data_IF_303150950897
#
_entry.id   IF_303150950897
#
_cell.length_a   1.000
_cell.length_b   1.000
_cell.length_c   1.000
_cell.angle_alpha   90.00
_cell.angle_beta   90.00
_cell.angle_gamma   90.00
#
_symmetry.space_group_name_H-M   'P 1'
#
loop_
_entity.id
_entity.type
_entity.pdbx_description
1 polymer ?
#
# COMPACT_ATOMS: atom_id res chain seq x y z
N UNK A 1 11.70 20.96 14.12
CA UNK A 1 12.15 20.08 13.57
C UNK A 1 11.92 19.44 12.11
N UNK A 2 10.33 19.35 12.33
CA UNK A 2 9.73 18.95 10.88
C UNK A 2 9.84 20.18 10.17
N UNK A 3 10.17 21.33 10.12
CA UNK A 3 10.80 22.43 9.06
C UNK A 3 12.06 22.18 9.03
N UNK A 4 12.95 21.73 9.44
CA UNK A 4 14.45 21.82 9.16
C UNK A 4 14.13 20.72 8.28
N UNK A 5 13.86 19.36 7.81
CA UNK A 5 13.85 18.42 7.37
C UNK A 5 12.86 18.65 5.63
N UNK A 6 11.94 19.73 5.97
CA UNK A 6 10.67 20.67 5.21
C UNK A 6 11.53 21.77 4.26
N UNK A 7 12.65 22.20 5.02
CA UNK A 7 13.65 23.24 4.51
C UNK A 7 14.56 22.26 3.38
N UNK A 8 15.32 21.12 3.99
CA UNK A 8 16.00 20.75 3.20
C UNK A 8 15.29 20.19 1.68
N UNK A 9 14.22 19.48 2.55
CA UNK A 9 13.63 18.91 1.09
C UNK A 9 13.25 20.28 0.03
N UNK A 10 12.38 21.26 0.65
CA UNK A 10 12.54 22.13 -0.68
C UNK A 10 13.68 23.07 -1.06
N UNK A 11 14.46 23.21 -0.34
CA UNK A 11 15.71 24.11 -0.90
C UNK A 11 16.65 23.13 -2.16
N UNK A 12 16.79 21.67 -1.65
CA UNK A 12 16.78 20.46 -2.74
C UNK A 12 15.62 20.39 -4.18
N UNK A 13 14.33 20.63 -3.51
CA UNK A 13 13.09 21.30 -4.64
C UNK A 13 13.48 22.21 -5.60
N UNK A 14 13.60 23.34 -4.84
CA UNK A 14 14.35 24.43 -5.88
C UNK A 14 14.76 25.00 -6.45
N UNK A 15 15.90 24.28 -6.63
CA UNK A 15 17.61 23.67 -7.32
C UNK A 15 17.10 23.16 -8.18
N UNK A 16 16.10 21.86 -8.56
CA UNK A 16 16.02 20.97 -9.54
C UNK A 16 14.67 21.51 -10.08
N UNK A 17 13.58 22.55 -9.75
CA UNK A 17 12.79 22.75 -10.85
C UNK A 17 11.62 21.86 -11.05
N UNK A 18 10.68 22.50 -10.93
CA UNK A 18 9.34 21.80 -11.69
C UNK A 18 8.75 20.57 -10.75
N UNK A 19 7.62 19.89 -11.76
CA UNK A 19 6.65 18.37 -10.81
C UNK A 19 7.44 17.78 -10.45
N UNK A 20 8.87 16.96 -10.93
CA UNK A 20 9.51 16.10 -10.08
C UNK A 20 10.12 16.31 -8.76
N UNK A 21 9.34 17.81 -7.84
CA UNK A 21 9.97 18.21 -6.55
C UNK A 21 9.19 17.71 -5.51
N UNK A 22 8.23 17.14 -5.97
CA UNK A 22 6.61 16.70 -5.14
C UNK A 22 6.87 15.32 -5.33
N UNK A 23 7.86 14.67 -6.10
CA UNK A 23 8.05 13.22 -6.32
C UNK A 23 9.39 13.00 -5.21
N UNK A 24 10.24 13.55 -4.92
CA UNK A 24 11.26 13.23 -3.98
C UNK A 24 11.06 13.27 -2.43
N UNK A 25 9.73 13.83 -2.15
CA UNK A 25 9.13 14.04 -0.66
C UNK A 25 8.76 12.32 -0.02
N UNK A 26 8.39 11.51 -0.53
CA UNK A 26 8.16 10.21 -0.72
C UNK A 26 9.37 9.38 -0.56
N UNK A 27 10.52 9.51 -1.49
CA UNK A 27 11.67 9.19 -1.01
C UNK A 27 12.27 9.38 0.25
N UNK A 28 12.39 10.59 0.45
CA UNK A 28 13.05 11.39 2.27
C UNK A 28 12.51 10.51 3.18
N UNK A 29 10.58 9.88 2.85
CA UNK A 29 10.24 9.12 3.91
C UNK A 29 10.67 7.87 3.92
N UNK A 30 10.96 7.01 2.81
CA UNK A 30 11.23 5.70 2.51
C UNK A 30 13.21 5.95 3.27
N UNK A 31 13.60 7.13 2.97
CA UNK A 31 14.85 6.83 3.44
C UNK A 31 15.09 7.00 5.18
N UNK A 32 13.90 8.01 5.45
CA UNK A 32 13.93 7.61 7.18
C UNK A 32 13.34 6.16 7.87
N UNK A 33 12.21 5.92 6.77
CA UNK A 33 11.62 3.99 6.83
C UNK A 33 12.94 3.53 7.55
N UNK A 34 13.46 3.22 6.54
CA UNK A 34 15.15 2.40 6.69
C UNK A 34 16.52 2.98 7.51
N UNK A 35 15.95 4.09 8.23
CA UNK A 35 16.83 4.38 9.34
C UNK A 35 16.14 4.25 10.70
N UNK A 36 15.05 3.70 10.36
CA UNK A 36 14.43 3.26 11.52
C UNK A 36 13.57 4.57 12.23
N UNK A 37 14.06 5.40 11.96
CA UNK A 37 12.60 6.63 11.95
C UNK A 37 11.50 6.95 11.64
N UNK A 38 10.59 5.75 12.09
CA UNK A 38 8.99 6.10 11.74
C UNK A 38 8.24 7.18 12.00
N UNK A 39 8.66 7.40 13.16
CA UNK A 39 8.05 8.91 13.62
C UNK A 39 8.46 10.41 12.08
N UNK A 40 9.13 10.02 11.99
CA UNK A 40 9.94 11.48 10.97
C UNK A 40 9.37 10.78 9.72
N UNK A 41 9.41 9.43 9.32
CA UNK A 41 9.00 9.56 8.01
C UNK A 41 7.45 9.48 7.85
N UNK A 42 6.62 9.43 9.26
CA UNK A 42 5.33 9.59 9.34
C UNK A 42 4.76 11.20 9.00
N UNK A 43 5.71 11.98 9.65
CA UNK A 43 5.60 13.49 9.56
C UNK A 43 5.91 13.93 7.84
N UNK A 44 6.99 12.87 7.33
CA UNK A 44 7.06 13.48 5.58
C UNK A 44 6.25 12.63 5.12
N UNK A 45 5.68 11.93 5.36
CA UNK A 45 4.29 11.65 4.05
C UNK A 45 2.82 11.96 4.18
N UNK A 46 2.50 12.39 5.70
CA UNK A 46 1.80 13.59 5.91
C UNK A 46 1.53 14.88 5.10
N UNK A 47 2.78 15.71 4.91
CA UNK A 47 3.00 16.42 5.07
C UNK A 47 3.17 16.57 3.20
N UNK A 48 3.63 15.18 2.67
CA UNK A 48 3.45 15.05 0.93
C UNK A 48 2.17 14.69 0.91
N UNK A 49 1.09 14.02 1.28
CA UNK A 49 -0.74 13.65 0.90
C UNK A 49 -1.00 15.44 1.38
N UNK A 50 -0.55 15.87 2.27
CA UNK A 50 -1.43 17.58 2.11
C UNK A 50 -0.71 18.47 0.96
N UNK A 51 0.19 18.68 0.46
CA UNK A 51 0.46 19.19 -0.30
C UNK A 51 -0.02 18.68 -1.72
N UNK A 52 0.23 17.39 -2.08
CA UNK A 52 -0.19 17.02 -3.11
C UNK A 52 -1.87 16.88 -3.66
N UNK A 53 -2.09 16.78 -2.44
CA UNK A 53 -4.14 17.22 -2.32
C UNK A 53 -4.13 18.88 -2.80
N UNK A 54 -3.45 19.63 -2.07
CA UNK A 54 -3.60 21.14 -2.12
C UNK A 54 -3.11 21.48 -4.04
N UNK A 55 -2.36 20.50 -4.35
CA UNK A 55 -2.04 21.01 -5.89
C UNK A 55 -3.09 19.99 -6.78
N UNK A 56 -3.91 19.18 -6.18
CA UNK A 56 -4.78 18.30 -7.55
C UNK A 56 -3.78 17.10 -7.66
N UNK A 57 -2.50 16.79 -7.55
CA UNK A 57 -1.52 15.89 -7.67
C UNK A 57 -2.06 14.26 -7.33
N UNK A 58 -3.29 13.73 -8.19
CA UNK A 58 -3.87 12.45 -8.09
C UNK A 58 -2.72 11.43 -8.20
N UNK A 59 -1.61 11.36 -9.01
CA UNK A 59 -1.07 10.16 -9.51
C UNK A 59 -0.29 10.23 -8.81
N UNK A 60 0.18 10.93 -7.88
CA UNK A 60 1.44 10.70 -6.78
C UNK A 60 0.81 10.79 -5.51
N UNK A 61 0.00 10.68 -4.98
CA UNK A 61 -0.91 10.52 -3.52
C UNK A 61 -1.27 9.11 -3.26
N UNK A 62 -1.40 8.21 -4.19
CA UNK A 62 -1.37 6.61 -3.49
C UNK A 62 -0.28 6.18 -2.73
N UNK A 63 1.01 6.46 -3.70
CA UNK A 63 2.23 6.08 -3.21
C UNK A 63 2.38 6.35 -1.18
N UNK A 64 2.42 7.47 -1.07
CA UNK A 64 2.50 8.38 0.66
C UNK A 64 1.13 7.40 1.43
N UNK A 65 0.14 8.01 0.70
CA UNK A 65 -0.93 7.00 1.24
C UNK A 65 -1.02 5.74 2.02
N UNK A 66 -0.49 5.27 1.14
CA UNK A 66 0.10 3.85 1.50
C UNK A 66 1.40 3.34 2.29
N UNK A 67 2.12 4.38 2.19
CA UNK A 67 3.09 4.16 3.38
C UNK A 67 2.23 4.48 4.75
N UNK A 68 1.67 5.72 4.56
CA UNK A 68 1.07 6.04 6.05
C UNK A 68 0.22 5.19 6.22
N UNK A 69 -0.81 3.59 5.40
CA UNK A 69 -1.23 3.36 5.74
C UNK A 69 -0.35 1.91 6.41
N UNK A 70 0.37 1.31 6.04
CA UNK A 70 1.55 0.57 6.68
C UNK A 70 2.32 1.49 8.17
N UNK A 71 2.25 2.33 8.24
CA UNK A 71 2.58 3.09 9.66
C UNK A 71 1.65 2.66 10.48
N UNK A 72 0.37 3.28 9.93
CA UNK A 72 -1.08 3.46 11.00
C UNK A 72 -1.01 1.71 11.16
N UNK A 73 -1.11 0.38 10.80
CA UNK A 73 -0.76 -0.66 10.88
C UNK A 73 0.37 -1.34 11.89
N UNK A 74 1.00 -0.64 12.22
CA UNK A 74 2.44 -0.89 12.42
C UNK A 74 2.13 -0.04 14.39
N UNK A 75 1.04 0.68 14.48
CA UNK A 75 0.80 1.26 15.08
C UNK A 75 -0.52 0.77 15.66
N UNK A 76 -1.59 -0.59 15.02
CA UNK A 76 -2.05 -0.92 15.60
C UNK A 76 -3.69 -0.10 15.26
N UNK A 77 -3.31 1.40 14.53
CA UNK A 77 -4.44 1.80 13.82
C UNK A 77 -5.35 1.33 12.96
N UNK A 78 -5.59 0.09 12.56
CA UNK A 78 -6.36 -0.53 11.53
C UNK A 78 -6.81 -0.17 10.77
N UNK A 79 -7.84 1.28 11.40
CA UNK A 79 -8.94 1.29 11.18
C UNK A 79 -8.32 3.17 9.53
N UNK A 80 -6.85 3.46 10.28
CA UNK A 80 -6.44 4.35 9.50
C UNK A 80 -5.98 3.64 8.23
N UNK A 81 -5.18 2.45 8.54
CA UNK A 81 -4.53 1.90 7.64
C UNK A 81 -5.58 1.42 6.15
N UNK A 82 -6.65 0.64 6.93
CA UNK A 82 -7.66 1.02 5.68
C UNK A 82 -7.99 1.84 5.21
N UNK A 83 -8.64 3.31 5.56
CA UNK A 83 -9.01 4.37 4.51
C UNK A 83 -7.47 4.82 3.88
N UNK A 84 -6.63 4.61 4.16
CA UNK A 84 -5.23 5.04 3.65
C UNK A 84 -5.09 3.88 2.72
N UNK A 85 -4.97 2.48 2.25
CA UNK A 85 -4.74 1.45 2.06
C UNK A 85 -6.65 2.22 0.54
N UNK A 86 -7.30 1.65 1.03
CA UNK A 86 -8.03 1.87 0.27
C UNK A 86 -8.40 3.45 -0.56
N UNK A 87 -8.05 4.45 -0.21
CA UNK A 87 -7.63 5.50 -1.05
C UNK A 87 -6.76 5.84 -1.98
N UNK A 88 -5.66 4.80 -2.03
CA UNK A 88 -4.55 4.70 -2.50
C UNK A 88 -4.95 3.67 -3.84
N UNK A 89 -5.49 2.52 -3.32
CA UNK A 89 -6.47 1.31 -4.21
C UNK A 89 -7.66 2.20 -5.44
N UNK A 90 -8.34 3.10 -5.04
CA UNK A 90 -8.88 3.88 -5.68
C UNK A 90 -8.32 4.97 -6.02
N UNK A 91 -7.46 5.75 -6.03
CA UNK A 91 -6.89 6.12 -6.21
C UNK A 91 -6.01 5.93 -7.92
N UNK A 92 -5.03 4.53 -7.43
CA UNK A 92 -4.23 3.48 -8.50
C UNK A 92 -5.39 3.40 -10.17
N UNK A 93 -6.54 2.89 -9.55
CA UNK A 93 -8.01 1.99 -10.41
C UNK A 93 -7.95 3.18 -11.29
N UNK A 94 -8.66 4.66 -10.61
CA UNK A 94 -8.61 5.80 -11.22
C UNK A 94 -7.77 5.93 -12.15
N UNK A 95 -6.40 6.18 -12.27
CA UNK A 95 -5.45 6.34 -13.05
C UNK A 95 -5.03 5.26 -13.85
N UNK A 96 -5.46 4.42 -13.84
CA UNK A 96 -5.29 3.09 -14.84
C UNK A 96 -3.75 2.37 -14.14
N UNK A 97 -3.21 2.71 -13.30
CA UNK A 97 -1.99 2.15 -12.67
C UNK A 97 -2.24 0.84 -12.55
N UNK A 98 -1.92 -0.35 -13.43
CA UNK A 98 -2.68 -1.58 -12.62
C UNK A 98 -1.74 -2.21 -12.00
N UNK A 99 -0.09 -1.88 -12.18
CA UNK A 99 0.34 -2.77 -10.69
C UNK A 99 0.97 -2.12 -9.96
N UNK A 100 0.28 -0.50 -9.65
CA UNK A 100 0.41 -0.08 -8.09
C UNK A 100 -1.33 -0.58 -7.38
N UNK A 101 -2.25 -0.96 -8.75
CA UNK A 101 -3.50 -1.43 -7.75
C UNK A 101 -3.24 -2.84 -7.04
N UNK A 102 -2.11 -3.47 -7.83
CA UNK A 102 -1.80 -5.21 -7.32
C UNK A 102 -1.25 -4.65 -5.66
N UNK A 103 0.29 -3.84 -5.68
CA UNK A 103 0.83 -3.08 -4.61
C UNK A 103 -0.47 -2.52 -3.49
N UNK A 104 -1.81 -2.06 -3.80
CA UNK A 104 -2.67 -1.53 -2.99
C UNK A 104 -3.89 -2.86 -2.33
N UNK A 105 -4.05 -3.83 -3.50
CA UNK A 105 -4.18 -5.17 -3.03
C UNK A 105 -3.71 -5.85 -1.90
N UNK A 106 -2.43 -5.98 -2.50
CA UNK A 106 -0.91 -6.63 -1.22
C UNK A 106 -1.31 -5.74 0.07
N UNK A 107 -1.59 -4.45 0.11
CA UNK A 107 -1.42 -3.66 1.57
C UNK A 107 -2.57 -4.04 2.43
N UNK A 108 -4.13 -4.08 1.80
CA UNK A 108 -5.35 -4.60 2.23
C UNK A 108 -5.08 -5.95 2.58
N UNK A 109 -4.41 -7.03 1.79
CA UNK A 109 -4.49 -8.64 2.60
C UNK A 109 -3.28 -9.02 3.68
N UNK A 110 -2.25 -7.61 4.24
CA UNK A 110 -1.57 -7.43 5.09
C UNK A 110 -2.10 -7.13 5.88
N UNK A 111 -3.10 -5.81 6.11
CA UNK A 111 -4.34 -5.40 6.70
C UNK A 111 -5.00 -6.74 7.14
N UNK A 112 -5.89 -7.72 5.94
CA UNK A 112 -6.95 -8.95 6.52
C UNK A 112 -5.68 -9.50 7.64
N UNK A 113 -4.36 -9.95 7.60
CA UNK A 113 -3.72 -10.59 8.08
C UNK A 113 -3.62 -10.44 9.49
N UNK A 114 -3.57 -9.08 9.69
CA UNK A 114 -3.28 -8.23 11.09
C UNK A 114 -4.52 -8.23 11.72
N UNK A 115 -5.58 -8.14 11.27
CA UNK A 115 -6.89 -8.35 11.73
C UNK A 115 -7.65 -9.87 11.71
N UNK A 116 -6.80 -11.01 11.77
CA UNK A 116 -7.32 -12.07 11.47
C UNK A 116 -7.73 -12.99 10.66
N UNK A 117 -7.89 -12.08 9.61
CA UNK A 117 -8.98 -12.85 8.29
C UNK A 117 -7.82 -13.31 7.90
N UNK A 118 -7.53 -14.59 7.75
CA UNK A 118 -6.34 -15.47 7.00
C UNK A 118 -6.71 -16.05 5.35
N UNK A 119 -8.00 -15.91 5.24
CA UNK A 119 -8.71 -16.67 3.94
C UNK A 119 -8.74 -15.38 2.89
N UNK A 120 -8.99 -14.33 3.68
CA UNK A 120 -9.35 -13.18 3.02
C UNK A 120 -8.21 -12.62 2.44
N UNK A 121 -7.42 -12.51 3.07
CA UNK A 121 -5.58 -12.43 2.95
C UNK A 121 -4.93 -13.28 1.79
N UNK A 122 -5.24 -14.62 1.39
CA UNK A 122 -5.04 -15.98 0.93
C UNK A 122 -5.79 -15.04 -0.53
N UNK A 123 -7.23 -15.06 -0.44
CA UNK A 123 -8.14 -14.51 -1.46
C UNK A 123 -7.22 -12.95 -2.35
N UNK A 124 -7.10 -12.28 -1.76
CA UNK A 124 -6.45 -11.06 -1.75
C UNK A 124 -5.42 -11.47 -2.33
N UNK A 125 -4.39 -11.79 -1.75
CA UNK A 125 -2.87 -12.77 -2.14
C UNK A 125 -2.85 -13.35 -3.66
N UNK A 126 -4.00 -14.45 -3.70
CA UNK A 126 -4.39 -15.13 -5.03
C UNK A 126 -4.64 -13.90 -6.42
N UNK A 127 -5.83 -12.74 -5.84
CA UNK A 127 -5.78 -12.03 -7.18
C UNK A 127 -4.33 -10.68 -7.02
N UNK A 128 -3.43 -10.74 -6.30
CA UNK A 128 -2.20 -10.14 -6.86
C UNK A 128 -1.75 -10.62 -7.38
N UNK A 129 -1.51 -11.82 -7.42
CA UNK A 129 -0.44 -13.20 -8.53
C UNK A 129 -1.01 -12.65 -9.49
N UNK A 130 -2.38 -13.11 -9.75
CA UNK A 130 -2.95 -13.45 -10.96
C UNK A 130 -2.88 -11.88 -11.69
N UNK A 131 -2.88 -10.61 -11.17
CA UNK A 131 -2.56 -9.91 -11.90
C UNK A 131 -1.55 -9.69 -12.52
N UNK A 132 -0.14 -9.73 -11.36
CA UNK A 132 1.14 -9.49 -11.38
C UNK A 132 1.55 -10.48 -12.82
N UNK A 133 1.06 -11.68 -12.91
CA UNK A 133 1.33 -12.84 -13.99
C UNK A 133 0.19 -12.57 -15.19
N UNK A 134 -0.85 -12.20 -15.40
CA UNK A 134 -1.49 -11.35 -16.68
C UNK A 134 -0.43 -10.06 -16.90
N UNK A 135 0.08 -9.28 -16.65
CA UNK A 135 0.62 -7.73 -17.25
C UNK A 135 2.68 -8.32 -17.18
N UNK A 136 2.83 -9.60 -16.76
CA UNK A 136 3.81 -9.71 -16.77
C UNK A 136 5.21 -9.10 -16.01
N UNK A 137 4.81 -8.19 -15.08
CA UNK A 137 5.65 -7.08 -14.42
C UNK A 137 5.14 -8.34 -12.84
N UNK A 138 6.64 -7.57 -11.81
CA UNK A 138 7.22 -7.65 -10.80
C UNK A 138 6.79 -6.27 -10.19
N UNK A 139 6.35 -6.57 -8.77
CA UNK A 139 6.16 -5.54 -7.88
C UNK A 139 7.93 -4.36 -7.61
N UNK A 140 7.61 -3.78 -7.26
CA UNK A 140 8.95 -2.90 -6.73
C UNK A 140 9.30 -3.34 -5.51
N UNK A 141 10.69 -3.13 -5.76
CA UNK A 141 11.66 -3.67 -4.25
C UNK A 141 10.78 -3.62 -2.76
N UNK A 142 10.34 -2.81 -2.70
CA UNK A 142 9.44 -2.48 -1.24
C UNK A 142 8.05 -2.69 -0.99
N UNK A 143 7.54 -3.06 -2.00
CA UNK A 143 6.55 -4.33 -2.06
C UNK A 143 6.68 -5.66 -2.41
N UNK A 144 7.92 -6.06 -2.79
CA UNK A 144 8.23 -7.21 -2.90
C UNK A 144 8.64 -7.89 -1.39
N UNK A 145 9.11 -7.08 -0.13
CA UNK A 145 8.95 -7.54 1.29
C UNK A 145 8.02 -7.77 1.27
N UNK A 146 6.91 -7.23 1.51
CA UNK A 146 5.88 -7.75 1.91
C UNK A 146 4.47 -8.88 1.12
N UNK A 147 5.26 -8.62 -0.20
CA UNK A 147 4.45 -9.92 -0.71
C UNK A 147 4.89 -11.31 -0.66
N UNK A 148 7.00 -11.06 -0.20
CA UNK A 148 7.02 -12.56 0.37
C UNK A 148 6.63 -12.92 1.47
N UNK A 149 6.63 -11.83 2.58
CA UNK A 149 6.37 -12.18 4.04
C UNK A 149 4.76 -12.94 3.86
N UNK A 150 3.59 -12.29 3.32
CA UNK A 150 2.30 -12.81 3.48
C UNK A 150 2.52 -14.43 2.53
N UNK A 151 3.21 -14.35 1.77
CA UNK A 151 3.50 -16.00 1.16
C UNK A 151 3.80 -17.06 2.55
N UNK A 152 4.81 -16.53 3.14
CA UNK A 152 5.35 -17.09 4.09
C UNK A 152 4.11 -17.18 5.57
N UNK A 153 3.96 -16.23 5.91
CA UNK A 153 2.77 -16.03 6.74
C UNK A 153 1.76 -17.10 6.91
N UNK A 154 0.81 -17.11 5.27
CA UNK A 154 -0.26 -17.95 5.07
C UNK A 154 -0.52 -19.34 5.63
N UNK A 155 0.31 -19.68 5.35
CA UNK A 155 0.72 -21.64 6.20
C UNK A 155 1.34 -21.63 7.52
N UNK A 156 0.80 -20.40 8.37
CA UNK A 156 0.86 -20.64 9.31
C UNK A 156 -0.42 -20.34 10.30
N UNK A 157 -1.47 -19.78 9.09
CA UNK A 157 -2.74 -19.80 9.75
C UNK A 157 -3.82 -20.67 9.29
N UNK A 158 -3.55 -21.26 8.20
CA UNK A 158 -4.29 -22.20 7.28
C UNK A 158 -3.88 -23.55 7.21
N UNK A 159 -4.18 -24.52 6.98
CA UNK A 159 -4.17 -25.78 6.40
C UNK A 159 -4.01 -25.56 4.76
N UNK A 160 -3.14 -26.41 4.40
CA UNK A 160 -2.80 -26.32 2.82
C UNK A 160 -4.45 -26.48 1.87
N UNK A 161 -5.25 -27.08 2.33
CA UNK A 161 -6.53 -27.12 1.58
C UNK A 161 -7.52 -26.10 1.52
N UNK A 162 -7.31 -25.25 2.69
CA UNK A 162 -7.85 -24.37 3.19
C UNK A 162 -7.13 -22.57 2.36
N UNK A 163 -5.66 -22.87 2.39
CA UNK A 163 -5.00 -22.17 1.91
C UNK A 163 -4.67 -21.89 -0.13
N UNK A 164 -5.09 -23.46 -0.40
CA UNK A 164 -5.37 -23.64 -2.05
C UNK A 164 -6.45 -22.94 -2.55
N UNK A 165 -7.73 -23.54 -1.84
CA UNK A 165 -8.86 -22.97 -2.17
C UNK A 165 -8.73 -21.45 -2.03
N UNK A 166 -8.43 -20.89 -1.02
CA UNK A 166 -8.85 -19.32 -0.76
C UNK A 166 -7.86 -18.32 -1.72
N UNK A 167 -6.96 -19.38 -2.08
CA UNK A 167 -6.01 -18.31 -3.16
C UNK A 167 -6.56 -18.84 -4.78
N UNK A 168 -6.57 -20.11 -5.17
CA UNK A 168 -7.17 -20.40 -6.39
C UNK A 168 -8.92 -19.53 -6.20
N UNK A 169 -9.55 -18.94 -5.07
CA UNK A 169 -10.51 -18.39 -5.39
C UNK A 169 -10.09 -16.92 -5.79
N UNK A 170 -9.39 -16.13 -4.91
CA UNK A 170 -8.67 -15.12 -5.68
C UNK A 170 -8.15 -15.11 -6.64
N UNK A 171 -7.62 -15.70 -7.10
CA UNK A 171 -6.90 -16.28 -8.89
C UNK A 171 -7.41 -15.87 -9.71
N UNK A 172 -9.04 -16.23 -9.74
CA UNK A 172 -10.04 -16.46 -10.68
C UNK A 172 -10.96 -15.42 -10.68
N UNK A 173 -10.65 -14.84 -10.14
CA UNK A 173 -11.72 -13.61 -9.51
C UNK A 173 -11.95 -12.34 -10.40
N UNK A 174 -12.41 -12.05 -10.60
CA UNK A 174 -13.01 -10.47 -11.77
C UNK A 174 -12.88 -9.53 -10.78
N UNK A 175 -12.65 -8.19 -11.71
CA UNK A 175 -12.49 -6.61 -11.07
C UNK A 175 -13.40 -6.64 -10.11
N UNK A 176 -15.12 -6.48 -10.22
CA UNK A 176 -16.31 -6.54 -9.38
C UNK A 176 -16.37 -7.09 -8.33
N UNK A 177 -16.07 -8.11 -8.01
CA UNK A 177 -16.00 -9.14 -7.16
C UNK A 177 -14.55 -8.60 -6.40
N UNK A 178 -13.64 -8.40 -6.78
CA UNK A 178 -12.34 -7.55 -6.04
C UNK A 178 -13.02 -6.28 -5.14
N UNK A 179 -13.77 -5.55 -5.63
CA UNK A 179 -14.46 -4.50 -5.01
C UNK A 179 -14.98 -4.84 -3.71
N UNK A 180 -15.97 -6.00 -4.33
CA UNK A 180 -16.63 -6.29 -2.52
C UNK A 180 -16.10 -7.20 -1.54
N UNK A 181 -15.05 -7.80 -1.54
CA UNK A 181 -14.06 -8.25 -1.07
C UNK A 181 -13.23 -7.45 -0.10
N UNK A 182 -12.91 -6.03 -0.51
CA UNK A 182 -12.23 -5.17 -0.09
C UNK A 182 -13.27 -4.17 0.82
N UNK A 183 -14.55 -4.12 0.45
CA UNK A 183 -15.41 -3.28 1.29
C UNK A 183 -15.61 -4.73 2.23
N UNK A 184 -15.72 -5.58 2.42
CA UNK A 184 -15.75 -7.02 3.43
C UNK A 184 -14.78 -7.04 4.50
N UNK A 185 -13.37 -5.90 4.35
CA UNK A 185 -12.23 -5.96 5.44
C UNK A 185 -12.85 -6.12 7.22
N UNK A 186 -13.58 -5.06 7.16
CA UNK A 186 -13.88 -4.78 8.06
C UNK A 186 -15.30 -5.05 8.82
N UNK A 187 -16.12 -5.96 7.96
CA UNK A 187 -17.46 -6.73 8.11
C UNK A 187 -16.81 -7.30 9.25
N UNK A 188 -17.66 -7.88 10.19
CA UNK A 188 -17.54 -8.98 11.33
C UNK A 188 -18.78 -9.93 10.32
N UNK A 189 -18.29 -11.21 10.47
CA UNK A 189 -19.48 -12.33 10.22
C UNK A 189 -20.28 -12.60 10.90
#
# INVERSE_FOLDING_TARGET
>A
KADAVFREGLALMKDLGGVYANNLLHFLGDVKLLKGDRSRAKMIYEESVRVLRAKGSKSFLAYPLRRLGYLALGESDNAKALEYFQESLAINTEIGDKRAVAASLLSLAALALELGKPELAARLYGVVESRLESLSVNLINTDQDQFERIRIELPAYLDEPTLTLAFTEGWDMGEDHVNELVKNIFREE
#
